data_IF_398706193957
#
_entry.id   IF_398706193957
#
_cell.length_a   1.000
_cell.length_b   1.000
_cell.length_c   1.000
_cell.angle_alpha   90.00
_cell.angle_beta   90.00
_cell.angle_gamma   90.00
#
_symmetry.space_group_name_H-M   'P 1'
#
loop_
_entity.id
_entity.type
_entity.pdbx_description
1 polymer ?
#
# COMPACT_ATOMS: atom_id res chain seq x y z
N UNK A 1 11.27 -8.54 7.70
CA UNK A 1 11.29 -9.61 6.81
C UNK A 1 11.22 -10.67 7.41
N UNK A 2 10.21 -11.54 7.17
CA UNK A 2 10.08 -12.68 8.02
C UNK A 2 10.40 -13.81 6.94
N UNK A 3 10.97 -15.10 7.89
CA UNK A 3 11.97 -16.22 7.26
C UNK A 3 11.60 -17.30 7.83
N UNK A 4 11.34 -18.18 7.40
CA UNK A 4 10.34 -19.88 8.25
C UNK A 4 12.08 -20.02 8.57
N UNK A 5 11.67 -20.73 9.87
CA UNK A 5 12.56 -21.65 10.71
C UNK A 5 12.76 -22.89 10.01
N UNK A 6 12.08 -23.49 9.21
CA UNK A 6 12.70 -24.38 8.16
C UNK A 6 12.85 -24.44 6.89
N UNK A 7 12.78 -23.82 6.53
CA UNK A 7 13.08 -23.65 5.04
C UNK A 7 14.46 -22.65 4.64
N UNK A 8 14.40 -21.76 5.57
CA UNK A 8 15.37 -20.76 5.72
C UNK A 8 14.99 -19.77 4.50
N UNK A 9 16.55 -19.35 3.63
CA UNK A 9 16.27 -17.80 2.52
C UNK A 9 16.23 -18.78 1.26
N UNK A 10 14.72 -18.48 0.76
CA UNK A 10 14.07 -18.75 -0.34
C UNK A 10 14.47 -17.44 -1.37
N UNK A 11 14.34 -17.55 -2.89
CA UNK A 11 14.98 -16.80 -3.52
C UNK A 11 14.13 -16.03 -3.58
N UNK A 12 12.65 -16.31 -3.46
CA UNK A 12 12.00 -14.69 -3.39
C UNK A 12 11.69 -13.75 -1.70
N UNK A 13 12.60 -14.35 -0.83
CA UNK A 13 13.27 -14.02 -0.07
C UNK A 13 14.18 -13.06 0.01
N UNK A 14 15.22 -13.28 -0.76
CA UNK A 14 16.18 -12.42 -1.54
C UNK A 14 15.87 -11.60 -2.22
N UNK A 15 14.70 -12.08 -3.18
CA UNK A 15 14.36 -10.60 -4.30
C UNK A 15 13.28 -9.40 -3.45
N UNK A 16 12.63 -9.73 -2.81
CA UNK A 16 11.94 -8.87 -1.78
C UNK A 16 12.80 -8.04 -0.96
N UNK A 17 13.81 -8.77 -0.53
CA UNK A 17 14.89 -8.11 0.34
C UNK A 17 15.84 -6.91 -0.43
N UNK A 18 16.34 -6.97 -1.43
CA UNK A 18 16.67 -6.28 -2.49
C UNK A 18 16.14 -5.00 -3.27
N UNK A 19 14.79 -5.08 -3.22
CA UNK A 19 13.99 -4.32 -3.54
C UNK A 19 13.71 -3.53 -2.62
N UNK A 20 13.36 -4.07 -0.96
CA UNK A 20 13.50 -3.23 0.29
C UNK A 20 14.91 -2.37 0.28
N UNK A 21 16.05 -2.50 0.58
CA UNK A 21 17.37 -2.22 0.15
C UNK A 21 17.54 -1.10 -0.71
N UNK A 22 16.83 -1.24 -2.28
CA UNK A 22 17.05 0.16 -3.30
C UNK A 22 15.80 0.94 -2.69
N UNK A 23 14.84 0.62 -1.92
CA UNK A 23 14.57 1.79 -1.48
C UNK A 23 14.86 2.55 0.24
N UNK A 24 15.75 1.87 0.54
CA UNK A 24 16.37 2.24 1.63
C UNK A 24 15.27 2.28 2.93
N UNK A 25 14.78 0.86 3.33
CA UNK A 25 13.96 0.62 3.99
C UNK A 25 14.68 -0.09 5.32
N UNK A 26 14.55 0.48 6.37
CA UNK A 26 14.59 -0.42 7.23
C UNK A 26 13.64 -2.03 7.27
N UNK A 27 14.98 -2.59 7.50
CA UNK A 27 14.38 -4.26 7.12
C UNK A 27 15.07 -4.96 8.91
N UNK A 28 14.03 -5.42 9.49
CA UNK A 28 14.30 -5.75 10.89
C UNK A 28 13.72 -7.32 10.40
N UNK A 29 14.65 -8.57 10.32
CA UNK A 29 14.71 -10.03 10.11
C UNK A 29 13.66 -10.63 11.34
N UNK A 30 12.74 -11.58 11.13
CA UNK A 30 12.26 -12.65 12.17
C UNK A 30 11.66 -13.40 11.66
N UNK A 31 12.40 -14.37 12.53
CA UNK A 31 12.37 -16.18 12.74
C UNK A 31 10.98 -16.89 12.82
N UNK A 32 9.78 -17.14 11.99
CA UNK A 32 8.65 -17.73 11.95
C UNK A 32 8.21 -19.31 11.81
N UNK A 33 7.76 -19.58 12.34
CA UNK A 33 7.10 -21.33 12.40
C UNK A 33 8.29 -22.14 13.47
N UNK A 34 8.50 -21.32 14.27
CA UNK A 34 10.03 -22.25 15.01
C UNK A 34 8.60 -23.46 16.20
N UNK A 35 7.20 -23.59 16.02
CA UNK A 35 6.98 -24.72 16.03
C UNK A 35 6.68 -25.73 15.50
N UNK A 36 7.32 -25.91 14.42
CA UNK A 36 7.96 -26.53 13.51
C UNK A 36 8.71 -27.82 14.06
N UNK A 37 8.59 -29.24 13.70
CA UNK A 37 10.05 -30.25 13.86
C UNK A 37 10.74 -30.17 13.52
N UNK A 38 11.17 -29.49 12.68
CA UNK A 38 12.55 -29.18 11.78
C UNK A 38 12.11 -27.89 11.24
N UNK A 39 12.08 -26.96 12.47
CA UNK A 39 12.42 -25.88 12.44
C UNK A 39 13.99 -25.70 13.29
N UNK A 40 14.98 -25.00 12.96
CA UNK A 40 16.68 -24.79 13.32
C UNK A 40 16.61 -23.12 13.04
N UNK A 41 16.34 -22.36 14.13
CA UNK A 41 16.44 -21.17 13.83
C UNK A 41 17.39 -20.75 14.19
N UNK A 42 18.54 -20.89 14.48
CA UNK A 42 19.86 -20.42 14.70
C UNK A 42 20.60 -20.72 13.53
N UNK A 43 20.41 -21.62 12.80
CA UNK A 43 20.87 -21.95 11.24
C UNK A 43 19.95 -20.54 10.31
N UNK A 44 19.45 -20.63 10.43
CA UNK A 44 18.31 -19.50 9.71
C UNK A 44 18.67 -17.82 10.10
N UNK A 45 19.67 -17.97 11.31
CA UNK A 45 20.04 -16.35 11.28
C UNK A 45 21.69 -16.17 11.27
N UNK A 46 21.70 -17.15 10.83
CA UNK A 46 23.15 -17.77 10.34
C UNK A 46 23.35 -17.46 9.17
N UNK A 47 22.62 -17.87 8.27
CA UNK A 47 22.15 -17.92 7.04
C UNK A 47 21.71 -16.06 6.81
N UNK A 48 21.06 -15.68 7.54
CA UNK A 48 20.46 -14.34 6.78
C UNK A 48 21.94 -13.41 6.97
N UNK A 49 22.65 -13.33 7.46
CA UNK A 49 23.21 -12.74 8.26
C UNK A 49 24.50 -13.51 7.20
N UNK A 50 24.85 -14.48 6.71
CA UNK A 50 26.63 -14.88 5.75
C UNK A 50 25.70 -14.21 4.39
N UNK A 51 24.11 -14.60 3.99
CA UNK A 51 23.40 -14.46 2.70
C UNK A 51 23.06 -12.95 2.07
N UNK A 52 22.56 -12.99 3.14
CA UNK A 52 22.18 -10.88 2.92
C UNK A 52 22.68 -10.20 3.67
N UNK A 53 23.59 -10.42 4.54
CA UNK A 53 24.45 -9.48 5.52
C UNK A 53 23.72 -8.49 6.37
N UNK A 54 22.15 -8.88 6.76
CA UNK A 54 21.49 -8.44 7.88
C UNK A 54 21.89 -8.99 9.27
N UNK A 55 22.33 -8.02 10.40
CA UNK A 55 22.30 -8.73 11.53
C UNK A 55 21.20 -9.08 11.80
N UNK A 56 20.89 -10.57 12.32
CA UNK A 56 19.90 -11.31 12.57
C UNK A 56 19.95 -12.22 13.82
N UNK A 57 20.88 -11.99 14.95
CA UNK A 57 21.34 -13.02 16.17
C UNK A 57 20.22 -12.18 16.93
N UNK A 58 20.53 -11.26 17.14
CA UNK A 58 18.78 -10.65 17.95
C UNK A 58 17.33 -10.88 17.25
N UNK A 59 17.35 -11.42 16.31
CA UNK A 59 15.71 -11.62 15.69
C UNK A 59 14.71 -12.41 16.52
N UNK A 60 13.74 -11.67 16.47
CA UNK A 60 12.80 -12.34 17.64
C UNK A 60 12.23 -13.60 16.78
N UNK A 61 12.18 -14.43 17.66
CA UNK A 61 11.71 -16.16 17.41
C UNK A 61 10.27 -16.12 17.46
N UNK A 62 9.84 -16.39 16.53
CA UNK A 62 7.84 -16.65 16.42
C UNK A 62 7.36 -17.82 15.84
N UNK A 63 6.24 -17.89 16.67
CA UNK A 63 5.25 -19.11 16.02
C UNK A 63 3.77 -18.01 15.65
N UNK A 64 3.67 -17.48 14.65
CA UNK A 64 2.60 -16.46 14.65
C UNK A 64 1.16 -17.85 14.20
N UNK A 65 1.50 -18.85 14.32
CA UNK A 65 0.34 -19.56 14.19
C UNK A 65 -0.07 -20.29 15.47
N UNK A 66 0.50 -19.72 16.34
CA UNK A 66 0.77 -20.86 18.08
C UNK A 66 0.34 -19.31 18.76
N UNK A 67 0.57 -17.84 17.71
CA UNK A 67 0.97 -16.73 19.26
C UNK A 67 2.02 -16.65 19.95
N UNK A 68 3.05 -17.32 20.00
CA UNK A 68 4.11 -17.65 20.62
C UNK A 68 5.08 -16.13 19.80
N UNK A 69 5.66 -14.99 21.38
CA UNK A 69 6.71 -14.50 20.99
C UNK A 69 6.05 -12.62 19.66
N UNK A 70 4.88 -12.66 19.77
CA UNK A 70 4.20 -11.48 18.76
C UNK A 70 4.21 -10.11 19.29
N UNK A 71 4.51 -10.16 20.92
CA UNK A 71 4.62 -8.64 21.16
C UNK A 71 6.29 -8.59 20.91
N UNK A 72 6.71 -9.47 21.02
CA UNK A 72 8.32 -8.71 21.27
C UNK A 72 8.69 -8.23 19.94
N UNK A 73 7.62 -8.62 18.27
CA UNK A 73 8.24 -8.41 16.91
C UNK A 73 7.66 -6.71 16.93
N UNK A 74 6.36 -6.58 17.64
CA UNK A 74 5.93 -5.42 17.52
C UNK A 74 6.43 -3.83 18.66
N UNK A 75 7.17 -5.12 19.40
CA UNK A 75 8.12 -3.91 20.25
C UNK A 75 9.83 -3.68 19.47
N UNK A 76 10.18 -4.41 18.74
CA UNK A 76 11.11 -4.33 17.94
C UNK A 76 10.67 -3.53 16.50
N UNK A 77 9.44 -3.35 16.04
CA UNK A 77 9.37 -2.49 15.42
C UNK A 77 9.05 -0.87 16.08
N UNK A 78 8.33 -1.13 17.09
CA UNK A 78 8.49 0.51 17.94
C UNK A 78 9.97 1.05 18.29
N UNK A 79 10.63 -0.03 18.16
CA UNK A 79 11.95 0.61 18.96
C UNK A 79 12.74 0.89 17.80
N UNK A 80 12.71 0.47 16.46
CA UNK A 80 14.11 0.32 15.86
C UNK A 80 13.30 0.68 14.23
N UNK A 81 11.94 1.01 13.80
CA UNK A 81 11.55 1.21 12.83
C UNK A 81 11.49 3.35 12.99
N UNK A 82 11.80 4.07 12.42
CA UNK A 82 11.80 5.48 12.59
C UNK A 82 10.25 6.09 12.04
N UNK A 83 9.74 6.90 12.88
CA UNK A 83 8.63 7.43 12.79
C UNK A 83 7.98 8.05 11.40
N UNK A 84 7.09 8.17 11.14
CA UNK A 84 6.91 8.31 9.28
C UNK A 84 7.70 10.33 9.50
N UNK A 85 8.00 11.02 8.56
CA UNK A 85 8.38 12.39 8.18
C UNK A 85 7.24 13.06 7.64
N UNK A 86 7.24 13.98 8.20
CA UNK A 86 6.39 15.03 7.15
C UNK A 86 5.77 16.33 8.63
N UNK A 87 4.98 17.21 8.12
CA UNK A 87 4.61 18.37 8.32
C UNK A 87 3.45 18.41 8.20
N UNK A 88 2.77 18.40 9.32
CA UNK A 88 1.30 18.10 9.41
C UNK A 88 0.73 19.77 8.94
N UNK A 89 1.00 20.93 9.01
CA UNK A 89 1.09 22.39 8.48
C UNK A 89 1.31 22.93 7.42
N UNK A 90 1.73 21.54 6.66
CA UNK A 90 2.39 22.06 5.13
C UNK A 90 1.31 21.95 4.22
N UNK A 91 1.04 22.37 3.41
CA UNK A 91 0.12 22.03 2.33
C UNK A 91 -0.08 20.95 1.86
N UNK A 92 -0.80 20.39 1.86
CA UNK A 92 -1.48 18.61 1.43
C UNK A 92 -0.65 18.06 0.55
N UNK A 93 0.02 17.19 0.79
CA UNK A 93 0.41 16.22 -0.32
C UNK A 93 0.03 14.98 0.32
N UNK A 94 -0.76 14.22 -0.47
CA UNK A 94 -0.79 12.80 -0.45
C UNK A 94 -1.07 11.75 -1.65
N UNK A 95 -0.24 10.46 -1.45
CA UNK A 95 0.10 9.92 -2.41
C UNK A 95 -1.16 8.58 -2.85
N UNK A 96 -1.69 8.52 -3.84
CA UNK A 96 -2.71 7.50 -3.90
C UNK A 96 -2.31 6.16 -4.31
N UNK A 97 -1.80 5.06 -3.51
CA UNK A 97 -1.21 3.97 -3.66
C UNK A 97 -2.36 2.66 -3.79
N UNK A 98 -3.70 2.95 -3.98
CA UNK A 98 -4.76 2.28 -4.31
C UNK A 98 -5.91 2.85 -4.79
N UNK A 99 -7.13 2.44 -5.17
CA UNK A 99 -8.77 2.57 -5.42
C UNK A 99 -9.54 1.87 -5.60
N UNK A 100 -10.43 1.38 -5.18
CA UNK A 100 -11.60 0.74 -5.38
C UNK A 100 -12.76 1.29 -5.64
N UNK A 101 -13.98 0.85 -6.44
CA UNK A 101 -14.37 0.95 -7.04
C UNK A 101 -15.64 0.17 -6.07
N UNK A 102 -16.71 0.98 -5.01
CA UNK A 102 -17.93 0.37 -4.22
C UNK A 102 -19.26 0.54 -5.03
N UNK A 103 -19.83 -0.12 -5.37
CA UNK A 103 -21.57 0.18 -5.83
C UNK A 103 -21.86 0.62 -5.15
N UNK A 104 -21.74 1.51 -3.81
CA UNK A 104 -22.83 2.18 -3.19
C UNK A 104 -21.91 3.58 -2.53
N UNK A 105 -20.79 3.72 -2.38
CA UNK A 105 -19.83 4.50 -2.09
C UNK A 105 -19.28 5.58 -2.93
N UNK A 106 -19.41 4.98 -4.37
CA UNK A 106 -18.50 4.61 -5.75
C UNK A 106 -17.26 4.93 -5.48
N UNK A 107 -15.62 5.72 -6.20
CA UNK A 107 -14.54 5.15 -5.85
C UNK A 107 -14.38 5.59 -4.55
N UNK A 108 -13.78 4.40 -3.87
CA UNK A 108 -12.80 4.76 -2.44
C UNK A 108 -11.18 4.93 -3.17
N UNK A 109 -10.89 5.87 -2.47
CA UNK A 109 -9.65 5.92 -2.41
C UNK A 109 -8.36 5.76 -1.53
N UNK A 110 -7.58 5.14 -1.62
CA UNK A 110 -6.78 4.34 -0.66
C UNK A 110 -5.05 5.67 -0.68
N UNK A 111 -4.93 6.43 0.21
CA UNK A 111 -3.37 6.92 0.09
C UNK A 111 -2.80 6.90 1.38
N UNK A 112 -1.58 7.44 1.12
CA UNK A 112 -0.64 7.53 2.28
C UNK A 112 -0.56 9.58 2.63
N UNK A 113 -0.74 10.07 3.42
CA UNK A 113 -0.60 11.32 3.87
C UNK A 113 1.08 12.17 4.07
N UNK A 114 1.73 12.21 2.89
CA UNK A 114 2.86 12.79 3.23
C UNK A 114 3.26 13.97 3.66
N UNK A 115 2.57 15.16 3.70
CA UNK A 115 2.58 16.57 3.92
C UNK A 115 1.11 16.85 4.47
N UNK A 116 0.90 17.70 5.14
CA UNK A 116 -0.33 18.21 5.52
C UNK A 116 -1.46 17.30 6.64
N UNK A 117 -2.35 17.70 5.90
CA UNK A 117 -4.03 17.09 7.02
C UNK A 117 -4.72 17.42 5.76
N UNK A 118 -5.68 16.43 5.39
CA UNK A 118 -7.05 15.85 5.09
C UNK A 118 -8.03 15.68 5.95
N UNK A 119 -9.33 16.33 5.53
CA UNK A 119 -10.34 16.42 6.46
C UNK A 119 -11.88 16.03 5.83
N UNK A 120 -12.59 15.48 7.05
CA UNK A 120 -13.96 15.84 6.25
C UNK A 120 -14.68 16.54 5.93
N UNK A 121 -15.30 17.06 4.50
CA UNK A 121 -16.00 18.28 4.25
C UNK A 121 -15.25 19.16 3.67
N UNK A 122 -13.28 18.92 3.16
CA UNK A 122 -12.51 19.45 2.97
C UNK A 122 -12.07 19.36 1.20
N UNK A 123 -12.41 20.42 0.35
CA UNK A 123 -12.06 20.63 -1.20
C UNK A 123 -10.73 20.11 -1.00
N UNK A 124 -10.53 19.04 -2.08
CA UNK A 124 -9.18 18.52 -2.68
C UNK A 124 -9.21 18.52 -4.06
N UNK A 125 -8.10 18.83 -4.38
CA UNK A 125 -7.60 18.31 -5.98
C UNK A 125 -6.93 17.29 -6.18
N UNK A 126 -7.40 16.46 -7.50
CA UNK A 126 -6.28 15.39 -7.90
C UNK A 126 -5.07 15.70 -8.81
N UNK A 127 -3.94 15.99 -9.23
CA UNK A 127 -3.04 16.66 -9.75
C UNK A 127 -3.04 16.25 -10.87
N UNK A 128 -2.49 15.14 -11.48
CA UNK A 128 -2.50 14.79 -12.84
C UNK A 128 -3.97 15.01 -13.76
N UNK A 129 -5.07 14.78 -13.31
CA UNK A 129 -6.36 15.27 -13.76
C UNK A 129 -6.52 16.61 -13.55
N UNK A 130 -6.37 17.28 -12.70
CA UNK A 130 -6.60 18.32 -12.34
C UNK A 130 -8.19 18.54 -11.79
N UNK A 131 -8.83 17.45 -11.31
CA UNK A 131 -10.24 17.40 -11.11
C UNK A 131 -10.17 17.40 -9.53
N UNK A 132 -11.78 18.12 -9.08
CA UNK A 132 -11.88 18.96 -8.28
C UNK A 132 -13.02 18.05 -6.95
N UNK A 133 -12.35 17.50 -5.94
CA UNK A 133 -13.67 16.54 -5.02
C UNK A 133 -13.48 17.65 -3.51
N UNK A 134 -14.80 17.50 -2.87
CA UNK A 134 -14.96 17.61 -2.05
C UNK A 134 -15.03 15.98 -0.93
N UNK A 135 -14.27 16.06 -0.03
CA UNK A 135 -13.98 14.70 0.96
C UNK A 135 -15.48 14.70 1.80
N UNK A 136 -16.11 13.46 1.62
CA UNK A 136 -17.22 13.56 2.34
C UNK A 136 -17.31 13.09 3.37
N UNK A 137 -16.04 11.45 3.56
CA UNK A 137 -15.70 10.54 5.22
C UNK A 137 -13.65 10.15 3.99
N UNK A 138 -13.69 10.50 5.56
CA UNK A 138 -12.25 9.97 5.65
C UNK A 138 -11.60 9.18 7.00
N UNK A 139 -10.39 8.04 6.91
CA UNK A 139 -10.85 7.58 8.20
C UNK A 139 -9.46 6.22 7.67
N UNK A 140 -8.95 5.52 8.55
CA UNK A 140 -8.23 4.67 8.55
C UNK A 140 -8.76 2.95 8.32
N UNK A 141 -7.92 2.55 7.71
CA UNK A 141 -8.10 0.99 7.33
C UNK A 141 -7.32 0.23 8.97
N UNK A 142 -9.06 -0.84 9.25
CA UNK A 142 -8.25 -1.71 9.78
C UNK A 142 -8.20 -3.10 9.46
N UNK A 143 -7.92 -4.14 10.02
CA UNK A 143 -7.91 -5.74 9.67
C UNK A 143 -9.41 -5.71 9.31
N UNK A 144 -10.82 -5.54 10.14
CA UNK A 144 -11.56 -5.89 9.91
C UNK A 144 -12.68 -4.81 9.53
N UNK A 145 -12.41 -4.02 8.33
CA UNK A 145 -13.72 -2.82 8.05
C UNK A 145 -12.63 -1.62 7.99
N UNK A 146 -13.32 -0.46 7.93
CA UNK A 146 -12.90 0.81 8.10
C UNK A 146 -13.45 1.78 8.76
N UNK A 147 -12.72 2.68 9.55
CA UNK A 147 -13.24 3.43 10.71
C UNK A 147 -12.94 4.81 10.31
N UNK A 148 -14.00 4.88 10.65
CA UNK A 148 -14.30 6.90 9.66
C UNK A 148 -13.03 7.25 11.06
N UNK A 149 -12.89 8.77 10.39
CA UNK A 149 -12.17 9.56 11.58
C UNK A 149 -12.21 11.13 10.97
N UNK A 150 -12.18 12.19 11.53
CA UNK A 150 -11.96 13.53 11.13
C UNK A 150 -11.44 14.20 10.28
N UNK A 151 -9.90 13.69 10.76
CA UNK A 151 -9.32 14.20 9.63
C UNK A 151 -7.66 12.62 9.91
N UNK A 152 -6.90 12.92 8.41
CA UNK A 152 -5.91 12.32 8.91
C UNK A 152 -4.26 13.02 8.66
N UNK A 153 -3.19 13.24 9.03
CA UNK A 153 -2.14 14.06 9.13
C UNK A 153 -0.70 13.07 8.73
N UNK A 154 -0.01 13.80 7.95
CA UNK A 154 1.43 13.34 7.88
C UNK A 154 2.06 12.46 8.58
N UNK A 155 2.11 11.39 7.82
CA UNK A 155 2.52 9.97 7.95
C UNK A 155 1.36 8.74 8.19
N UNK A 156 -0.10 9.42 8.28
CA UNK A 156 -1.10 8.49 8.21
C UNK A 156 -1.07 7.60 6.94
N UNK A 157 -1.65 6.63 6.74
CA UNK A 157 -2.52 6.03 6.11
C UNK A 157 -3.82 5.50 6.19
N UNK A 158 -4.69 6.15 5.21
CA UNK A 158 -5.97 5.64 5.17
C UNK A 158 -6.94 5.74 3.81
N UNK A 159 -8.32 6.26 3.73
CA UNK A 159 -8.65 6.10 2.77
C UNK A 159 -9.57 7.43 2.73
N UNK A 160 -10.14 7.28 1.61
CA UNK A 160 -11.60 8.58 0.99
C UNK A 160 -12.89 8.36 0.16
N UNK A 161 -13.53 9.28 0.69
CA UNK A 161 -14.50 8.97 -0.33
C UNK A 161 -15.26 10.62 -0.89
N UNK A 162 -15.50 10.40 -1.93
CA UNK A 162 -15.56 11.79 -2.67
C UNK A 162 -16.74 11.98 -3.61
N UNK A 163 -17.70 10.83 -3.82
CA UNK A 163 -18.58 10.80 -4.45
C UNK A 163 -18.16 11.17 -6.22
N UNK A 164 -17.13 10.38 -6.53
CA UNK A 164 -16.36 10.16 -7.52
C UNK A 164 -16.79 9.38 -8.39
N UNK A 165 -17.61 9.95 -9.47
CA UNK A 165 -18.06 9.25 -10.61
C UNK A 165 -16.91 8.40 -11.40
N UNK A 166 -16.45 9.16 -12.24
CA UNK A 166 -15.21 8.65 -13.15
C UNK A 166 -14.29 8.20 -12.73
N UNK A 167 -14.08 6.92 -13.04
CA UNK A 167 -13.36 5.86 -12.63
C UNK A 167 -11.43 6.59 -12.96
N UNK A 168 -11.26 7.07 -13.97
CA UNK A 168 -10.29 7.91 -14.64
C UNK A 168 -10.04 9.04 -13.93
N UNK A 169 -10.27 9.57 -13.64
CA UNK A 169 -9.93 10.85 -12.70
C UNK A 169 -9.06 10.02 -11.10
N UNK A 170 -8.88 9.10 -10.88
CA UNK A 170 -8.53 8.49 -9.73
C UNK A 170 -7.29 7.64 -10.18
N UNK A 171 -6.08 8.00 -10.32
CA UNK A 171 -5.00 7.17 -10.78
C UNK A 171 -3.87 6.51 -9.70
N UNK A 172 -3.59 5.55 -9.45
CA UNK A 172 -2.51 4.78 -8.39
C UNK A 172 -1.08 5.83 -9.25
N UNK A 173 -0.74 6.62 -8.22
CA UNK A 173 0.60 7.14 -8.08
C UNK A 173 0.05 8.63 -8.03
N UNK A 174 -0.83 8.86 -8.35
CA UNK A 174 -1.42 10.56 -8.61
C UNK A 174 -1.33 11.57 -7.49
N UNK A 175 -1.12 12.34 -6.81
CA UNK A 175 -1.13 13.17 -5.60
C UNK A 175 -1.90 14.07 -5.73
N UNK A 176 -2.59 13.55 -3.94
CA UNK A 176 -4.19 14.81 -3.77
C UNK A 176 -3.62 15.69 -2.86
N UNK A 177 -3.66 17.26 -3.29
CA UNK A 177 -3.73 18.04 -2.94
C UNK A 177 -4.52 19.22 -2.40
N UNK A 178 -4.84 20.30 -1.11
CA UNK A 178 -5.81 21.17 -1.48
C UNK A 178 -6.09 21.82 -2.97
N UNK A 179 -7.82 21.65 -2.70
CA UNK A 179 -8.08 22.65 -3.50
C UNK A 179 -7.83 24.01 -3.87
N UNK A 180 -7.63 24.54 -2.19
CA UNK A 180 -7.93 26.38 -2.49
C UNK A 180 -6.23 26.70 -1.67
N UNK A 181 -5.51 25.95 -1.34
CA UNK A 181 -3.89 25.71 -0.90
C UNK A 181 -2.87 24.52 -1.62
N UNK A 182 -3.05 24.64 -3.09
CA UNK A 182 -2.50 23.08 -3.68
C UNK A 182 -0.77 23.53 -3.23
N UNK A 183 -0.44 22.57 -3.27
CA UNK A 183 0.68 22.11 -2.88
C UNK A 183 1.52 22.35 -4.52
N UNK A 184 2.97 23.16 -4.74
CA UNK A 184 3.40 23.49 -6.06
C UNK A 184 3.83 22.32 -6.61
N UNK A 185 4.29 21.34 -6.11
CA UNK A 185 4.63 20.19 -7.29
C UNK A 185 3.66 18.42 -6.77
N UNK A 186 4.19 17.86 -7.84
CA UNK A 186 3.07 16.70 -7.43
C UNK A 186 4.83 15.70 -6.49
N UNK A 187 4.16 14.74 -5.95
CA UNK A 187 4.61 13.07 -5.27
C UNK A 187 5.11 12.84 -6.50
N UNK A 188 6.63 12.44 -6.21
CA UNK A 188 7.31 11.07 -7.61
C UNK A 188 5.79 9.92 -7.10
N UNK A 189 5.39 9.75 -8.47
CA UNK A 189 4.47 8.71 -8.31
C UNK A 189 5.20 6.84 -8.58
N UNK A 190 4.15 6.36 -8.54
CA UNK A 190 4.47 5.08 -9.11
C UNK A 190 5.12 4.91 -10.72
N UNK A 191 6.10 4.09 -10.89
CA UNK A 191 6.40 3.56 -12.69
C UNK A 191 5.30 3.23 -12.87
N UNK A 192 4.54 3.31 -13.78
CA UNK A 192 3.87 2.30 -14.78
C UNK A 192 4.69 0.85 -14.96
N UNK A 193 3.13 -0.11 -14.77
CA UNK A 193 3.93 -1.60 -14.48
C UNK A 193 3.69 -1.73 -16.11
N UNK A 194 4.56 -2.61 -16.63
CA UNK A 194 5.27 -2.91 -17.83
C UNK A 194 3.79 -4.43 -18.28
N UNK A 195 2.87 -3.65 -19.14
CA UNK A 195 1.98 -5.14 -19.64
C UNK A 195 3.05 -6.21 -20.26
N UNK A 196 3.28 -7.50 -19.69
CA UNK A 196 3.51 -8.46 -19.63
C UNK A 196 2.90 -9.49 -20.62
N UNK A 197 1.28 -9.87 -20.62
CA UNK A 197 0.76 -10.66 -21.06
C UNK A 197 -0.31 -9.86 -21.40
N UNK A 198 -0.67 -10.02 -23.16
CA UNK A 198 -1.68 -9.87 -23.81
C UNK A 198 -2.78 -10.80 -24.38
N UNK A 199 -4.19 -10.41 -23.92
CA UNK A 199 -4.98 -11.62 -24.43
C UNK A 199 -6.50 -10.77 -25.00
N UNK A 200 -6.90 -11.07 -26.06
CA UNK A 200 -8.04 -10.86 -26.74
C UNK A 200 -9.09 -11.54 -26.30
N UNK A 201 -10.49 -10.60 -25.46
CA UNK A 201 -11.47 -10.92 -24.84
C UNK A 201 -12.50 -10.02 -25.96
N UNK A 202 -13.96 -11.39 -25.97
CA UNK A 202 -14.86 -10.94 -27.09
C UNK A 202 -15.75 -11.12 -25.80
N UNK A 203 -17.13 -11.01 -26.45
CA UNK A 203 -18.45 -10.60 -25.86
C UNK A 203 -19.19 -12.12 -26.72
N UNK A 204 -19.75 -13.15 -26.49
CA UNK A 204 -20.72 -13.73 -26.83
C UNK A 204 -21.44 -13.62 -27.88
N UNK A 205 -22.06 -12.25 -27.47
CA UNK A 205 -23.00 -11.20 -28.10
C UNK A 205 -22.61 -9.78 -28.64
N UNK A 206 -22.03 -9.39 -29.75
CA UNK A 206 -21.79 -8.16 -29.61
C UNK A 206 -22.38 -6.79 -29.26
N UNK A 207 -24.25 -7.13 -29.32
CA UNK A 207 -24.53 -5.91 -28.15
C UNK A 207 -24.32 -5.74 -26.42
N UNK A 208 -23.31 -7.00 -26.01
CA UNK A 208 -22.84 -6.50 -24.95
C UNK A 208 -21.68 -5.93 -24.55
N UNK A 209 -20.86 -5.39 -26.23
CA UNK A 209 -19.90 -5.16 -25.96
C UNK A 209 -19.70 -3.84 -25.21
N UNK A 210 -20.40 -2.75 -24.88
CA UNK A 210 -20.20 -1.59 -23.81
C UNK A 210 -20.32 -2.26 -22.33
N UNK A 211 -21.18 -2.84 -21.82
CA UNK A 211 -21.43 -3.76 -20.62
C UNK A 211 -19.55 -4.55 -20.11
N UNK A 212 -19.28 -4.87 -21.14
CA UNK A 212 -17.43 -5.62 -21.12
C UNK A 212 -16.55 -4.52 -21.04
N UNK A 213 -16.88 -3.56 -22.18
CA UNK A 213 -15.96 -2.42 -22.09
C UNK A 213 -16.50 -1.18 -19.93
N UNK A 214 -17.24 -1.12 -19.63
CA UNK A 214 -17.36 -0.63 -18.43
C UNK A 214 -16.89 -1.74 -17.18
N UNK A 215 -16.98 -2.69 -17.69
CA UNK A 215 -16.35 -3.86 -16.31
C UNK A 215 -15.21 -3.89 -16.67
N UNK A 216 -14.28 -3.78 -17.52
CA UNK A 216 -12.91 -3.38 -18.14
C UNK A 216 -12.60 -2.04 -17.03
N UNK A 217 -13.10 -0.95 -17.46
CA UNK A 217 -12.66 0.25 -16.72
C UNK A 217 -13.13 0.13 -15.31
N UNK A 218 -13.90 -0.60 -14.79
CA UNK A 218 -14.27 -0.53 -13.32
C UNK A 218 -12.85 -1.95 -12.96
N UNK A 219 -12.71 -3.10 -13.61
CA UNK A 219 -11.49 -3.68 -12.94
C UNK A 219 -9.90 -2.75 -13.28
N UNK A 220 -9.81 -2.13 -13.92
CA UNK A 220 -8.55 -1.15 -14.26
C UNK A 220 -8.18 -0.45 -12.91
N UNK A 221 -9.21 -0.13 -11.89
CA UNK A 221 -9.06 0.96 -10.76
C UNK A 221 -8.77 -0.65 -9.52
N UNK A 222 -9.49 -1.42 -9.95
CA UNK A 222 -8.58 -2.42 -8.88
C UNK A 222 -7.35 -3.24 -8.94
N UNK A 223 -7.33 -2.99 -10.68
CA UNK A 223 -5.68 -3.58 -10.96
C UNK A 223 -4.82 -2.57 -11.85
N UNK A 224 -3.89 -1.30 -11.05
CA UNK A 224 -3.02 -0.76 -11.68
C UNK A 224 -2.16 -1.38 -12.87
N UNK A 225 -2.36 -2.77 -13.10
CA UNK A 225 -1.06 -3.28 -14.28
C UNK A 225 -2.43 -3.78 -15.82
N UNK A 226 -3.51 -3.59 -15.56
CA UNK A 226 -4.18 -3.58 -16.18
C UNK A 226 -4.61 -2.53 -17.25
N UNK A 227 -4.07 -2.50 -18.69
CA UNK A 227 -4.38 -1.71 -19.75
C UNK A 227 -4.89 -2.45 -20.97
N UNK A 228 -6.09 -1.94 -21.49
CA UNK A 228 -6.78 -2.16 -22.89
C UNK A 228 -7.52 -1.19 -23.62
N UNK A 229 -7.53 -1.67 -25.00
CA UNK A 229 -7.54 -0.59 -26.08
C UNK A 229 -9.12 -1.46 -26.92
#
# INVERSE_FOLDING_TARGET
>A
LIVDAAQGIEDQTLANTYLALEHDLEILPVINKIDLPAADPRKVKDEIENVIGLPAQDAPEISAKMGVNIPAVLEDIVANVPAPKGDPKAPLRALIFDSQYDPYRGVIVYFRVMEGTIRTGMPVKLMASGAKYEVLECGHLLPIGMEPCRELIAGEVGYFTASIKDVKDTRVGDTITGAEAPAAEPLPGYRPAKAMVYCGIYTEDGSKYPDLRDALEKLQLNDASLSFE
#
